data_IF_814835571769
#
_entry.id   IF_814835571769
#
_cell.length_a   1.000
_cell.length_b   1.000
_cell.length_c   1.000
_cell.angle_alpha   90.00
_cell.angle_beta   90.00
_cell.angle_gamma   90.00
#
_symmetry.space_group_name_H-M   'P 1'
#
loop_
_entity.id
_entity.type
_entity.pdbx_description
1 polymer ?
#
# COMPACT_ATOMS: atom_id res chain seq x y z
N UNK A 1 0.76 8.88 20.95
CA UNK A 1 1.26 9.28 19.07
C UNK A 1 -0.16 9.46 18.51
N UNK A 2 -0.27 10.90 17.39
CA UNK A 2 -1.46 10.14 17.21
C UNK A 2 -1.61 9.88 15.49
N UNK A 3 -2.21 9.61 14.99
CA UNK A 3 -2.39 8.90 13.25
C UNK A 3 -1.44 9.88 12.47
N UNK A 4 -1.70 10.84 12.56
CA UNK A 4 -0.71 12.02 11.81
C UNK A 4 1.26 11.44 11.98
N UNK A 5 1.52 11.89 13.53
CA UNK A 5 2.93 11.44 14.01
C UNK A 5 3.12 10.09 13.34
N UNK A 6 2.32 8.92 13.46
CA UNK A 6 2.79 7.63 13.11
C UNK A 6 2.89 7.18 11.83
N UNK A 7 2.39 7.93 11.37
CA UNK A 7 1.84 7.97 9.48
C UNK A 7 3.47 8.39 9.04
N UNK A 8 3.70 9.59 9.56
CA UNK A 8 5.25 10.55 9.30
C UNK A 8 6.53 9.33 9.52
N UNK A 9 6.52 9.24 10.84
CA UNK A 9 7.48 8.09 11.28
C UNK A 9 7.69 6.47 10.24
N UNK A 10 6.63 6.02 10.09
CA UNK A 10 6.32 5.08 8.64
C UNK A 10 6.87 5.10 7.68
N UNK A 11 6.51 6.48 7.03
CA UNK A 11 6.83 7.09 5.93
C UNK A 11 8.67 7.47 5.88
N UNK A 12 9.12 8.00 6.86
CA UNK A 12 10.19 8.19 6.97
C UNK A 12 11.19 6.84 7.10
N UNK A 13 10.87 6.05 7.83
CA UNK A 13 11.75 4.76 7.81
C UNK A 13 11.83 3.75 6.57
N UNK A 14 10.57 3.60 5.87
CA UNK A 14 10.35 3.18 4.77
C UNK A 14 11.21 3.97 3.12
N UNK A 15 11.15 5.46 3.50
CA UNK A 15 11.82 6.33 2.65
C UNK A 15 13.55 6.15 2.81
N UNK A 16 14.07 5.57 4.08
CA UNK A 16 15.20 5.11 4.46
C UNK A 16 15.62 4.20 3.93
N UNK A 17 14.75 3.02 3.87
CA UNK A 17 14.99 1.50 3.29
C UNK A 17 14.68 1.83 1.50
N UNK A 18 13.72 2.57 0.81
CA UNK A 18 13.24 2.67 -0.57
C UNK A 18 15.13 3.54 -1.25
N UNK A 19 15.34 4.02 -0.46
CA UNK A 19 16.66 5.13 -1.28
C UNK A 19 18.09 4.47 -1.01
N UNK A 20 18.10 2.99 -0.33
CA UNK A 20 19.00 2.02 -0.08
C UNK A 20 18.55 0.87 -0.81
N UNK A 21 17.58 0.48 -1.69
CA UNK A 21 17.20 -0.41 -2.44
C UNK A 21 18.34 -0.03 -3.77
N UNK A 22 19.14 -1.17 -4.10
CA UNK A 22 19.95 -1.33 -5.49
C UNK A 22 18.97 -1.70 -7.04
N UNK A 23 19.19 -0.93 -7.96
CA UNK A 23 19.00 -1.10 -8.83
C UNK A 23 19.94 -1.25 -9.85
N UNK A 24 19.73 -2.14 -11.44
CA UNK A 24 21.01 -2.30 -12.32
C UNK A 24 20.43 -1.20 -12.84
N UNK A 25 19.81 -0.31 -13.25
CA UNK A 25 20.43 1.33 -13.55
C UNK A 25 19.50 2.39 -13.08
N UNK A 26 19.41 3.31 -13.20
CA UNK A 26 18.31 4.43 -13.06
C UNK A 26 17.19 4.38 -12.88
N UNK A 27 16.87 4.48 -11.97
CA UNK A 27 15.63 3.96 -11.57
C UNK A 27 14.54 5.34 -11.00
N UNK A 28 13.06 5.82 -11.86
CA UNK A 28 13.16 7.12 -11.86
C UNK A 28 11.85 7.28 -10.71
N UNK A 29 11.90 5.87 -10.05
CA UNK A 29 11.44 6.24 -9.01
C UNK A 29 11.57 6.41 -7.63
N UNK A 30 13.33 6.33 -7.31
CA UNK A 30 13.84 6.58 -6.56
C UNK A 30 14.55 8.12 -6.42
N UNK A 31 14.23 9.02 -7.79
CA UNK A 31 14.26 10.46 -7.76
C UNK A 31 12.74 11.34 -7.93
N UNK A 32 12.03 10.21 -7.39
CA UNK A 32 10.29 11.29 -7.22
C UNK A 32 10.04 10.73 -5.87
N UNK A 33 10.85 11.53 -4.87
CA UNK A 33 10.62 10.90 -3.33
C UNK A 33 9.31 11.62 -2.94
N UNK A 34 8.68 13.33 -3.59
CA UNK A 34 7.39 13.50 -3.15
C UNK A 34 6.18 12.67 -3.82
N UNK A 35 6.22 12.27 -5.13
CA UNK A 35 5.44 11.21 -5.33
C UNK A 35 5.33 9.83 -4.49
N UNK A 36 6.61 9.43 -3.60
CA UNK A 36 6.82 8.55 -2.93
C UNK A 36 5.78 8.79 -1.54
N UNK A 37 6.27 9.74 -0.86
CA UNK A 37 5.40 10.32 0.40
C UNK A 37 4.38 10.23 0.02
N UNK A 38 4.13 11.00 -1.08
CA UNK A 38 2.25 11.10 -1.42
C UNK A 38 1.53 9.89 -1.49
N UNK A 39 2.24 8.82 -1.96
CA UNK A 39 1.12 7.65 -2.42
C UNK A 39 1.11 6.49 -0.80
N UNK A 40 2.53 7.12 0.08
CA UNK A 40 2.22 5.98 0.86
C UNK A 40 1.41 7.09 2.32
N UNK A 41 1.10 8.16 2.49
CA UNK A 41 0.31 8.63 2.85
C UNK A 41 -0.76 8.62 2.41
N UNK A 42 -1.68 8.27 0.79
CA UNK A 42 -2.61 8.00 0.64
C UNK A 42 -3.15 6.20 1.25
N UNK A 43 -1.77 5.51 1.22
CA UNK A 43 -2.40 3.40 1.61
C UNK A 43 -2.92 3.87 3.18
N UNK A 44 -1.68 4.78 4.08
CA UNK A 44 -2.51 4.53 5.63
C UNK A 44 -3.08 5.21 5.92
N UNK A 45 -3.71 6.49 5.06
CA UNK A 45 -5.07 6.97 5.14
C UNK A 45 -6.28 6.31 5.74
N UNK A 46 -6.18 4.94 5.18
CA UNK A 46 -7.39 4.10 5.20
C UNK A 46 -7.13 2.99 6.46
N UNK A 47 -5.70 3.43 7.35
CA UNK A 47 -5.14 2.26 8.26
C UNK A 47 -5.55 2.82 9.75
N UNK A 48 -5.68 2.02 10.61
CA UNK A 48 -6.39 2.39 11.97
C UNK A 48 -4.93 2.24 12.83
N UNK A 49 -5.10 3.18 14.00
CA UNK A 49 -3.72 2.98 14.83
C UNK A 49 -3.21 2.12 15.16
N UNK A 50 -4.20 0.64 15.47
CA UNK A 50 -3.49 -0.34 15.78
C UNK A 50 -2.40 -0.82 14.87
N UNK A 51 -3.21 -0.66 13.19
CA UNK A 51 -2.76 -1.38 12.20
C UNK A 51 -0.97 -0.68 12.06
N UNK A 52 -0.69 1.14 12.23
CA UNK A 52 0.18 1.61 12.54
C UNK A 52 0.67 1.37 13.24
N UNK A 53 0.51 1.34 14.69
CA UNK A 53 2.05 1.07 15.13
C UNK A 53 2.71 -0.24 15.67
N UNK A 54 1.83 -1.22 14.89
CA UNK A 54 2.30 -2.45 14.79
C UNK A 54 3.18 -3.07 13.73
N UNK A 55 2.88 -1.91 12.39
CA UNK A 55 3.80 -1.53 11.17
C UNK A 55 5.15 -0.82 11.97
N UNK A 56 4.75 0.22 12.50
CA UNK A 56 6.10 0.97 13.17
C UNK A 56 7.29 0.45 13.53
N UNK A 57 6.28 -0.24 14.60
CA UNK A 57 7.21 -1.77 15.48
C UNK A 57 7.76 -2.28 14.90
N UNK A 58 7.36 -2.89 13.26
CA UNK A 58 8.08 -3.73 12.97
C UNK A 58 8.99 -3.23 11.74
N UNK A 59 9.14 -2.36 11.58
CA UNK A 59 9.97 -1.28 10.78
C UNK A 59 11.46 -0.88 11.47
N UNK A 60 10.93 -0.62 12.55
CA UNK A 60 12.38 0.04 13.58
C UNK A 60 12.82 -1.80 13.78
N UNK A 61 12.12 -2.59 13.86
CA UNK A 61 12.67 -4.13 14.46
C UNK A 61 13.76 -4.07 13.63
N UNK A 62 12.99 -4.40 12.51
CA UNK A 62 13.78 -4.83 10.58
C UNK A 62 15.03 -3.69 10.84
N UNK A 63 15.15 -2.73 10.43
CA UNK A 63 15.72 -2.08 10.70
C UNK A 63 16.86 -2.13 11.77
N UNK A 64 16.74 -2.74 13.08
CA UNK A 64 17.46 -3.13 13.87
C UNK A 64 18.22 -4.24 13.78
N UNK A 65 17.81 -5.06 13.08
CA UNK A 65 18.85 -6.09 12.17
C UNK A 65 19.26 -6.33 11.13
N UNK A 66 19.34 -4.59 10.17
CA UNK A 66 19.58 -4.80 9.56
C UNK A 66 18.80 -5.20 7.93
N UNK A 67 17.52 -5.52 8.08
CA UNK A 67 16.62 -5.78 7.42
C UNK A 67 15.81 -4.99 6.61
N UNK A 68 16.00 -4.63 5.11
CA UNK A 68 15.57 -3.56 4.19
C UNK A 68 14.18 -3.96 3.68
N UNK A 69 12.87 -3.82 4.34
CA UNK A 69 11.83 -4.46 3.38
C UNK A 69 11.49 -4.45 2.04
N UNK A 70 12.01 -2.76 1.81
CA UNK A 70 11.79 -2.36 0.66
C UNK A 70 12.29 -3.29 -0.36
N UNK A 71 13.99 -3.85 0.27
CA UNK A 71 14.27 -4.48 -1.28
C UNK A 71 13.53 -5.50 -1.29
N UNK A 72 13.09 -6.69 -0.01
CA UNK A 72 12.45 -7.69 -0.58
C UNK A 72 10.98 -7.63 -1.23
N UNK A 73 10.26 -6.39 -0.40
CA UNK A 73 9.04 -6.03 -1.72
C UNK A 73 9.20 -6.44 -3.18
N UNK A 74 10.50 -5.76 -3.60
CA UNK A 74 10.68 -5.54 -4.62
C UNK A 74 11.01 -6.41 -5.76
N UNK A 75 12.33 -7.19 -4.66
CA UNK A 75 13.08 -8.49 -5.28
C UNK A 75 11.94 -9.49 -5.46
N UNK A 76 10.75 -9.15 -4.44
CA UNK A 76 9.50 -10.25 -4.50
C UNK A 76 8.16 -9.84 -6.14
N UNK A 77 8.48 -8.36 -6.11
CA UNK A 77 7.46 -8.38 -6.84
C UNK A 77 7.90 -8.30 -8.51
N UNK A 78 9.56 -8.48 -8.84
CA UNK A 78 10.38 -8.94 -9.73
C UNK A 78 10.59 -10.59 -9.99
N UNK A 79 10.00 -11.47 -9.05
CA UNK A 79 10.23 -12.55 -9.02
C UNK A 79 11.12 -13.00 -8.80
N UNK A 80 12.60 -12.17 -8.13
CA UNK A 80 13.83 -12.58 -8.16
C UNK A 80 14.29 -13.39 -6.91
N UNK A 81 12.98 -13.39 -5.98
CA UNK A 81 12.85 -14.14 -4.85
C UNK A 81 11.40 -15.32 -4.47
N UNK A 82 11.40 -16.05 -3.94
CA UNK A 82 9.97 -16.49 -3.62
C UNK A 82 9.42 -16.06 -2.49
N UNK A 83 7.86 -16.59 -2.75
CA UNK A 83 7.21 -15.95 -1.33
C UNK A 83 8.04 -15.69 0.14
N UNK A 84 8.06 -14.90 0.43
CA UNK A 84 8.88 -14.18 1.81
C UNK A 84 8.03 -14.58 3.39
N UNK A 85 7.16 -14.83 2.98
CA UNK A 85 5.96 -15.22 3.88
C UNK A 85 4.96 -16.08 3.45
N UNK A 86 4.53 -17.40 4.29
CA UNK A 86 3.45 -18.38 3.75
C UNK A 86 2.60 -17.98 4.95
N UNK A 87 2.07 -16.57 5.50
CA UNK A 87 1.02 -16.59 6.55
C UNK A 87 -0.30 -16.63 5.83
N UNK A 88 -1.48 -17.17 6.25
CA UNK A 88 -2.70 -17.40 5.84
C UNK A 88 -3.74 -16.42 5.57
N UNK A 89 -3.13 -14.98 6.57
CA UNK A 89 -3.69 -14.03 6.89
C UNK A 89 -3.71 -13.29 4.90
N UNK A 90 -2.40 -13.46 4.50
CA UNK A 90 -1.97 -12.34 2.94
C UNK A 90 -3.11 -12.90 1.92
N UNK A 91 -3.19 -14.46 1.25
CA UNK A 91 -4.49 -14.56 0.75
C UNK A 91 -5.39 -13.67 0.86
N UNK A 92 -5.83 -13.98 1.91
CA UNK A 92 -7.18 -13.61 2.28
C UNK A 92 -7.38 -12.08 1.97
N UNK A 93 -6.54 -11.22 2.92
CA UNK A 93 -6.30 -9.73 2.60
C UNK A 93 -6.34 -9.19 1.53
N UNK A 94 -5.25 -10.03 0.42
CA UNK A 94 -5.04 -9.71 -1.02
C UNK A 94 -6.40 -9.81 -1.62
N UNK A 95 -6.76 -10.57 -1.36
CA UNK A 95 -8.68 -11.04 -2.38
C UNK A 95 -9.43 -9.64 -1.79
N UNK A 96 -9.48 -9.34 -0.44
CA UNK A 96 -10.59 -8.68 -0.09
C UNK A 96 -9.90 -7.12 -0.96
N UNK A 97 -9.10 -6.75 -0.48
CA UNK A 97 -8.47 -5.26 -1.25
C UNK A 97 -8.30 -5.54 -2.60
N UNK A 98 -8.32 -6.36 -3.48
CA UNK A 98 -8.96 -6.77 -5.01
C UNK A 98 -10.29 -6.60 -5.15
N UNK A 99 -11.17 -7.12 -4.15
CA UNK A 99 -12.10 -6.98 -4.25
C UNK A 99 -12.74 -5.19 -4.08
N UNK A 100 -12.61 -4.57 -3.22
CA UNK A 100 -12.20 -3.11 -3.09
C UNK A 100 -11.89 -2.83 -4.11
N UNK A 101 -10.83 -2.80 -4.81
CA UNK A 101 -10.42 -2.20 -5.90
C UNK A 101 -10.93 -2.36 -7.06
N UNK A 102 -11.45 -3.62 -7.28
CA UNK A 102 -12.57 -4.06 -8.52
C UNK A 102 -13.87 -3.07 -8.20
N UNK A 103 -14.36 -3.22 -7.42
CA UNK A 103 -15.58 -1.97 -6.77
C UNK A 103 -15.77 -0.40 -7.48
N UNK A 104 -13.95 -0.43 -7.19
CA UNK A 104 -13.65 1.15 -7.13
C UNK A 104 -13.70 1.30 -8.82
N UNK A 105 -13.31 0.52 -9.78
CA UNK A 105 -13.33 0.23 -11.23
C UNK A 105 -14.76 0.51 -11.80
N UNK A 106 -15.13 -0.06 -11.00
CA UNK A 106 -16.75 0.34 -11.95
C UNK A 106 -17.42 1.31 -11.49
N UNK A 107 -16.98 2.07 -10.19
CA UNK A 107 -17.58 3.09 -9.97
C UNK A 107 -16.99 4.35 -10.52
N UNK A 108 -15.33 4.30 -10.30
CA UNK A 108 -14.52 5.55 -10.78
C UNK A 108 -14.16 4.96 -12.18
N UNK A 109 -14.51 4.69 -13.21
CA UNK A 109 -13.45 4.20 -14.35
C UNK A 109 -12.72 4.82 -14.43
N UNK A 110 -12.24 6.21 -14.98
CA UNK A 110 -12.25 7.14 -15.34
C UNK A 110 -10.48 7.27 -15.16
N UNK A 111 -11.00 7.53 -13.49
CA UNK A 111 -9.98 7.62 -12.21
C UNK A 111 -9.18 5.97 -12.01
N UNK A 112 -9.37 5.05 -12.61
CA UNK A 112 -8.94 3.70 -11.93
C UNK A 112 -8.24 2.72 -13.90
N UNK A 113 -8.61 3.99 -14.44
CA UNK A 113 -7.87 3.90 -15.59
C UNK A 113 -6.72 4.40 -15.90
N UNK A 114 -6.49 4.94 -14.66
CA UNK A 114 -5.16 5.55 -14.50
C UNK A 114 -4.41 5.14 -13.75
N UNK A 115 -4.99 3.86 -13.20
CA UNK A 115 -4.06 3.57 -11.98
C UNK A 115 -3.68 2.00 -12.06
N UNK A 116 -3.49 0.67 -11.63
CA UNK A 116 -2.45 0.10 -12.11
C UNK A 116 -3.59 -1.11 -12.46
N UNK A 117 -3.24 -2.11 -13.61
CA UNK A 117 -4.32 -3.24 -13.30
C UNK A 117 -4.67 -3.84 -11.67
N UNK A 118 -5.65 -4.39 -12.08
CA UNK A 118 -5.85 -4.96 -10.91
C UNK A 118 -5.15 -6.19 -10.22
N UNK A 119 -5.69 -7.36 -11.61
CA UNK A 119 -4.97 -8.84 -11.04
C UNK A 119 -3.57 -8.72 -11.85
N UNK A 120 -3.77 -8.51 -13.68
CA UNK A 120 -2.61 -9.04 -14.07
C UNK A 120 -1.27 -8.19 -14.72
N UNK A 121 -0.21 -8.44 -15.00
CA UNK A 121 0.95 -7.30 -14.94
C UNK A 121 1.02 -7.18 -16.47
N UNK A 122 0.82 -5.57 -16.42
CA UNK A 122 0.93 -5.25 -17.95
C UNK A 122 2.49 -4.79 -18.38
N UNK A 123 2.65 -5.37 -19.34
CA UNK A 123 4.24 -4.99 -19.44
C UNK A 123 5.01 -4.68 -18.47
N UNK A 124 6.16 -3.98 -18.20
CA UNK A 124 6.24 -3.54 -17.01
C UNK A 124 6.22 -2.84 -15.59
N UNK A 125 4.07 -2.82 -16.45
CA UNK A 125 3.68 -2.30 -15.00
C UNK A 125 3.40 -3.71 -14.31
N UNK A 126 3.48 -3.72 -12.90
CA UNK A 126 2.85 -4.81 -12.17
C UNK A 126 1.36 -4.27 -11.63
N UNK A 127 0.73 -5.58 -11.57
CA UNK A 127 -0.53 -5.51 -11.40
C UNK A 127 -1.04 -5.23 -9.51
N UNK A 128 -1.97 -4.10 -9.29
CA UNK A 128 -2.46 -4.24 -7.88
C UNK A 128 -2.18 -5.22 -7.01
N UNK A 129 -2.88 -6.46 -7.64
CA UNK A 129 -2.38 -7.78 -7.04
C UNK A 129 -0.95 -8.04 -6.98
N UNK A 130 -0.26 -8.13 -7.37
CA UNK A 130 1.11 -8.01 -7.10
C UNK A 130 1.96 -7.22 -6.72
N UNK A 131 1.76 -6.22 -6.56
CA UNK A 131 1.81 -4.96 -5.47
C UNK A 131 1.33 -5.48 -4.52
N UNK A 132 0.16 -5.50 -3.89
CA UNK A 132 -0.56 -6.23 -2.88
C UNK A 132 0.45 -6.89 -1.82
N UNK A 133 0.70 -8.09 -2.79
CA UNK A 133 1.26 -9.40 -2.53
C UNK A 133 2.90 -8.99 -2.25
N UNK A 134 3.06 -8.36 -2.57
CA UNK A 134 4.85 -8.09 -2.43
C UNK A 134 4.78 -7.21 -0.86
N UNK A 135 3.47 -6.30 -0.22
CA UNK A 135 3.72 -5.65 0.53
C UNK A 135 3.45 -6.31 1.93
N UNK A 136 2.41 -7.51 1.84
CA UNK A 136 1.57 -8.23 2.60
C UNK A 136 2.88 -8.83 3.14
N UNK A 137 3.48 -9.48 2.12
CA UNK A 137 4.37 -10.97 2.45
C UNK A 137 5.70 -10.28 3.28
N UNK A 138 5.71 -9.00 3.36
CA UNK A 138 6.60 -8.29 4.07
C UNK A 138 6.34 -7.84 5.65
N UNK A 139 5.36 -7.98 6.03
CA UNK A 139 4.64 -7.33 7.10
C UNK A 139 4.99 -8.48 8.21
N UNK A 140 4.72 -7.62 9.57
CA UNK A 140 4.55 -9.17 10.60
C UNK A 140 3.33 -9.80 10.47
N UNK A 141 3.13 -10.66 11.60
CA UNK A 141 2.01 -11.24 12.11
C UNK A 141 0.88 -10.46 12.49
N UNK A 142 1.47 -9.92 13.45
CA UNK A 142 0.99 -8.99 13.87
C UNK A 142 -0.18 -7.89 12.95
N UNK A 143 0.63 -7.02 12.70
CA UNK A 143 0.13 -6.17 11.21
C UNK A 143 -0.74 -6.63 10.78
N UNK A 144 -0.50 -7.85 10.19
CA UNK A 144 -1.37 -8.96 9.49
C UNK A 144 -2.78 -9.16 9.90
N UNK A 145 -2.33 -9.14 11.33
CA UNK A 145 -3.93 -9.53 12.30
C UNK A 145 -4.33 -8.54 12.41
N UNK A 146 -3.86 -6.95 13.05
CA UNK A 146 -4.80 -5.67 13.08
C UNK A 146 -5.23 -5.63 11.52
N UNK A 147 -4.48 -5.71 10.52
CA UNK A 147 -5.27 -5.34 9.15
C UNK A 147 -6.67 -6.44 8.87
N UNK A 148 -6.83 -7.58 8.95
CA UNK A 148 -7.62 -8.44 8.87
C UNK A 148 -8.70 -8.46 10.31
N UNK A 149 -8.60 -7.90 11.07
CA UNK A 149 -9.41 -6.91 12.03
C UNK A 149 -9.91 -5.87 11.54
N UNK A 150 -9.17 -5.03 10.77
CA UNK A 150 -9.78 -3.51 10.15
C UNK A 150 -10.58 -4.08 9.21
N UNK A 151 -10.31 -4.73 7.89
CA UNK A 151 -11.00 -5.04 6.78
C UNK A 151 -12.44 -6.18 7.62
N UNK A 152 -12.14 -6.63 8.50
CA UNK A 152 -13.85 -7.32 8.94
C UNK A 152 -14.72 -6.47 9.66
N UNK A 153 -14.22 -5.51 10.48
CA UNK A 153 -15.25 -3.97 10.84
C UNK A 153 -15.75 -3.35 9.58
N UNK A 154 -14.61 -2.90 8.43
CA UNK A 154 -15.13 -2.29 7.12
C UNK A 154 -15.72 -3.26 6.55
N UNK A 155 -15.62 -4.46 6.39
CA UNK A 155 -16.73 -5.14 5.71
C UNK A 155 -18.08 -4.81 6.19
N UNK A 156 -18.36 -5.31 7.52
CA UNK A 156 -19.38 -5.41 8.46
C UNK A 156 -20.09 -3.99 8.51
N UNK A 157 -19.60 -2.99 7.92
CA UNK A 157 -19.86 -1.30 8.10
C UNK A 157 -20.00 -1.28 6.81
N UNK A 158 -19.88 -1.99 5.72
CA UNK A 158 -19.96 -1.49 3.99
C UNK A 158 -19.34 -0.60 3.81
N UNK A 159 -18.04 -0.84 4.29
CA UNK A 159 -16.42 0.31 3.62
C UNK A 159 -15.94 -0.23 3.31
N UNK A 160 -15.65 0.53 2.12
CA UNK A 160 -14.55 -0.03 1.38
C UNK A 160 -12.90 0.83 1.44
N UNK A 161 -11.88 0.27 2.01
CA UNK A 161 -11.01 0.82 2.24
C UNK A 161 -10.33 1.91 0.75
N UNK A 162 -10.52 0.71 -0.13
CA UNK A 162 -9.74 1.49 -1.30
C UNK A 162 -10.38 3.36 -1.95
N UNK A 163 -11.95 3.18 -1.25
CA UNK A 163 -12.37 4.44 -1.36
C UNK A 163 -12.14 5.16 -0.55
N UNK A 164 -11.42 5.00 0.76
CA UNK A 164 -11.26 5.56 1.87
C UNK A 164 -9.80 6.50 1.19
N UNK A 165 -8.93 5.63 0.73
CA UNK A 165 -7.85 5.71 0.06
C UNK A 165 -7.74 7.03 -0.64
N UNK A 166 -8.96 6.72 -1.88
CA UNK A 166 -9.01 7.56 -3.02
C UNK A 166 -9.63 9.31 -2.12
N UNK A 167 -10.16 8.59 -1.49
CA UNK A 167 -11.05 9.97 -0.74
C UNK A 167 -9.84 11.05 0.05
N UNK A 168 -9.37 10.43 0.29
CA UNK A 168 -7.67 11.55 0.60
C UNK A 168 -7.12 11.64 -0.25
N UNK A 169 -6.70 11.09 -1.10
CA UNK A 169 -6.16 11.04 -2.60
C UNK A 169 -6.79 12.80 -3.20
N UNK A 170 -8.36 12.72 -3.39
CA UNK A 170 -8.73 13.59 -3.77
C UNK A 170 -8.72 15.00 -2.80
N UNK A 171 -9.42 14.83 -2.09
CA UNK A 171 -9.00 16.45 -1.24
C UNK A 171 -7.37 16.76 -1.04
N UNK A 172 -6.48 15.53 -0.91
CA UNK A 172 -5.32 16.24 -1.14
C UNK A 172 -4.84 17.39 -2.27
N UNK A 173 -5.70 16.55 -3.57
CA UNK A 173 -5.18 17.04 -5.14
C UNK A 173 -6.15 18.35 -5.02
N UNK A 174 -7.23 19.16 -4.14
CA UNK A 174 -8.21 20.30 -3.80
C UNK A 174 -9.18 19.61 -4.62
N UNK A 175 -9.98 18.42 -4.73
CA UNK A 175 -11.46 17.82 -5.11
C UNK A 175 -12.25 17.91 -3.95
N UNK A 176 -13.06 18.03 -3.66
CA UNK A 176 -14.02 17.53 -2.78
C UNK A 176 -14.24 16.55 -2.26
N UNK A 177 -14.45 15.53 -3.76
CA UNK A 177 -14.90 13.65 -3.40
C UNK A 177 -14.05 13.30 -4.85
N UNK A 178 -13.86 12.30 -4.45
CA UNK A 178 -13.24 10.96 -5.99
C UNK A 178 -14.48 11.18 -6.98
N UNK A 179 -15.93 11.56 -6.56
CA UNK A 179 -16.76 11.97 -7.71
C UNK A 179 -16.72 13.13 -8.38
N UNK A 180 -16.36 13.84 -8.15
CA UNK A 180 -15.70 15.07 -8.64
C UNK A 180 -14.48 14.84 -8.99
N UNK A 181 -13.63 14.47 -8.94
CA UNK A 181 -12.40 13.76 -9.44
C UNK A 181 -12.47 12.93 -10.73
N UNK A 182 -13.35 12.37 -10.63
CA UNK A 182 -13.55 11.32 -11.73
C UNK A 182 -14.28 11.82 -13.11
N UNK A 183 -15.25 12.90 -12.81
CA UNK A 183 -15.62 14.02 -13.49
C UNK A 183 -14.77 14.78 -14.37
N UNK A 184 -13.74 15.39 -13.39
CA UNK A 184 -12.62 16.15 -13.90
C UNK A 184 -11.63 15.59 -14.71
N UNK A 185 -11.89 14.16 -14.76
CA UNK A 185 -10.90 13.62 -15.61
C UNK A 185 -11.17 12.84 -17.04
#
# INVERSE_FOLDING_TARGET
MDQIELTNQIINLEKEMFLAVQTDGPCNCQSDIAGFDFHRRVQFASWDEASLRSYLHHLEDSRSKGINLMTIKYARMEKLIPPFSDNPLIPVLAQQMTVWQQEMQEKYPKLMSRARPVEEDAGDFRSFLTYTLGELETYSGETLENLYALHQRCIAEGVNLSEVSYSYMARTLGFGSVSEMEQQL
#
